data_IF_977830909325
#
_entry.id   IF_977830909325
#
_cell.length_a   1.000
_cell.length_b   1.000
_cell.length_c   1.000
_cell.angle_alpha   90.00
_cell.angle_beta   90.00
_cell.angle_gamma   90.00
#
_symmetry.space_group_name_H-M   'P 1'
#
loop_
_entity.id
_entity.type
_entity.pdbx_description
1 polymer ?
#
# COMPACT_ATOMS: atom_id res chain seq x y z
N UNK A 1 -9.69 16.15 -34.03
CA UNK A 1 -9.76 14.47 -33.25
C UNK A 1 -9.26 14.37 -32.02
N UNK A 2 -10.17 14.73 -30.87
CA UNK A 2 -9.41 14.11 -29.95
C UNK A 2 -9.05 13.03 -29.73
N UNK A 3 -7.86 12.06 -29.94
CA UNK A 3 -7.50 10.65 -29.74
C UNK A 3 -8.67 10.12 -28.53
N UNK A 4 -9.40 9.44 -28.47
CA UNK A 4 -9.90 8.64 -27.36
C UNK A 4 -9.26 8.48 -25.95
N UNK A 5 -8.87 9.19 -24.97
CA UNK A 5 -8.18 8.85 -23.88
C UNK A 5 -8.90 7.95 -23.25
N UNK A 6 -7.82 6.97 -23.26
CA UNK A 6 -7.86 5.83 -22.72
C UNK A 6 -9.15 5.98 -21.62
N UNK A 7 -10.69 5.54 -21.59
CA UNK A 7 -11.67 5.38 -20.28
C UNK A 7 -11.49 5.42 -19.33
N UNK A 8 -11.63 5.99 -18.44
CA UNK A 8 -11.14 5.79 -16.61
C UNK A 8 -12.42 5.79 -16.52
N UNK A 9 -13.76 6.59 -16.79
CA UNK A 9 -15.08 6.55 -16.26
C UNK A 9 -15.53 5.65 -16.27
N UNK A 10 -15.73 4.58 -17.08
CA UNK A 10 -16.84 3.33 -16.89
C UNK A 10 -15.97 2.33 -15.98
N UNK A 11 -15.01 2.38 -15.55
CA UNK A 11 -14.32 1.44 -14.18
C UNK A 11 -14.39 2.26 -12.99
N UNK A 12 -15.13 0.92 -11.82
CA UNK A 12 -15.43 1.23 -11.13
C UNK A 12 -14.14 1.39 -10.03
N UNK A 13 -13.52 2.79 -9.42
CA UNK A 13 -12.33 2.62 -9.02
C UNK A 13 -12.37 1.92 -7.22
N UNK A 14 -13.45 1.06 -6.91
CA UNK A 14 -13.34 0.77 -5.88
C UNK A 14 -13.13 -0.65 -6.06
N UNK A 15 -13.64 -1.35 -6.82
CA UNK A 15 -13.15 -2.59 -6.94
C UNK A 15 -11.58 -2.91 -7.04
N UNK A 16 -11.19 -3.21 -6.88
CA UNK A 16 -9.79 -3.75 -6.84
C UNK A 16 -9.43 -4.31 -8.27
N UNK A 17 -10.18 -5.57 -8.59
CA UNK A 17 -9.69 -6.56 -9.46
C UNK A 17 -9.81 -5.60 -10.83
N UNK A 18 -11.19 -5.01 -11.09
CA UNK A 18 -11.34 -3.77 -12.04
C UNK A 18 -10.50 -2.53 -12.29
N UNK A 19 -9.46 -2.37 -10.98
CA UNK A 19 -8.71 -0.95 -10.81
C UNK A 19 -7.32 -1.61 -11.67
N UNK A 20 -7.25 -2.67 -11.01
CA UNK A 20 -5.66 -3.06 -11.43
C UNK A 20 -5.45 -3.62 -12.78
N UNK A 21 -6.79 -4.25 -13.23
CA UNK A 21 -6.71 -4.63 -14.69
C UNK A 21 -6.72 -3.12 -15.58
N UNK A 22 -7.20 -2.37 -15.15
CA UNK A 22 -7.34 -0.96 -15.81
C UNK A 22 -5.86 -0.09 -15.78
N UNK A 23 -5.42 -0.31 -14.87
CA UNK A 23 -3.92 0.48 -14.29
C UNK A 23 -2.74 -0.44 -15.74
N UNK A 24 -2.79 -2.00 -15.32
CA UNK A 24 -2.18 -2.93 -16.42
C UNK A 24 -2.16 -2.15 -17.92
N UNK A 25 -3.72 -2.37 -18.37
CA UNK A 25 -3.99 -2.03 -19.71
C UNK A 25 -3.67 -0.74 -19.48
N UNK A 26 -3.71 0.48 -18.76
CA UNK A 26 -3.38 1.62 -19.48
C UNK A 26 -1.81 1.87 -19.67
N UNK A 27 -0.82 1.01 -18.86
CA UNK A 27 0.16 1.03 -18.55
C UNK A 27 1.08 0.31 -20.13
N UNK A 28 0.25 -0.17 -20.35
CA UNK A 28 0.69 -1.47 -21.77
C UNK A 28 0.45 -0.30 -23.17
N UNK A 29 -0.76 0.25 -22.87
CA UNK A 29 -1.04 1.46 -23.67
C UNK A 29 -0.13 2.84 -24.05
N UNK A 30 0.24 3.19 -22.93
CA UNK A 30 1.44 3.88 -22.86
C UNK A 30 2.91 3.34 -23.39
N UNK A 31 3.20 2.06 -23.71
CA UNK A 31 4.25 1.18 -23.90
C UNK A 31 5.00 1.11 -22.39
N UNK A 32 4.64 1.72 -21.40
CA UNK A 32 5.73 1.89 -20.30
C UNK A 32 5.36 0.81 -19.13
N UNK A 33 4.62 -0.56 -19.85
CA UNK A 33 4.37 -2.02 -18.74
C UNK A 33 5.37 -2.78 -18.94
N UNK A 34 5.78 -2.92 -17.74
CA UNK A 34 7.12 -3.86 -17.47
C UNK A 34 6.63 -4.59 -15.81
N UNK A 35 6.30 -5.87 -15.87
CA UNK A 35 5.66 -6.80 -15.36
C UNK A 35 6.60 -6.61 -13.87
N UNK A 36 7.53 -7.04 -14.05
CA UNK A 36 8.81 -6.76 -12.94
C UNK A 36 8.87 -5.79 -12.48
N UNK A 37 8.75 -4.78 -13.13
CA UNK A 37 8.99 -3.16 -12.55
C UNK A 37 7.80 -2.61 -12.00
N UNK A 38 6.77 -3.18 -11.87
CA UNK A 38 5.50 -2.80 -12.09
C UNK A 38 5.30 -3.66 -10.50
N UNK A 39 5.49 -5.24 -10.15
CA UNK A 39 5.90 -5.38 -8.90
C UNK A 39 6.85 -5.11 -8.28
N UNK A 40 7.73 -4.97 -8.38
CA UNK A 40 9.24 -3.91 -7.69
C UNK A 40 8.37 -2.90 -7.02
N UNK A 41 7.81 -2.40 -7.80
CA UNK A 41 7.17 -1.23 -7.68
C UNK A 41 6.39 -0.94 -6.65
N UNK A 42 5.03 -1.94 -6.88
CA UNK A 42 4.35 -2.16 -5.72
C UNK A 42 4.86 -2.68 -4.44
N UNK A 43 5.35 -3.09 -4.38
CA UNK A 43 6.35 -4.14 -2.90
C UNK A 43 7.20 -2.27 -2.23
N UNK A 44 7.50 -1.56 -3.14
CA UNK A 44 8.01 -0.52 -2.46
C UNK A 44 7.05 0.12 -1.87
N UNK A 45 5.68 0.45 -2.67
CA UNK A 45 4.66 1.54 -2.24
C UNK A 45 4.02 1.05 -1.12
N UNK A 46 4.15 -0.53 -0.86
CA UNK A 46 3.33 -0.82 0.17
C UNK A 46 4.17 -1.00 1.18
N UNK A 47 5.32 -0.74 1.28
CA UNK A 47 6.46 -0.35 2.67
C UNK A 47 6.21 0.84 2.58
N UNK A 48 6.37 1.85 1.92
CA UNK A 48 6.47 3.02 1.98
C UNK A 48 5.03 3.66 2.58
N UNK A 49 4.12 3.02 1.76
CA UNK A 49 2.61 2.97 2.84
C UNK A 49 2.24 2.98 3.75
N UNK A 50 2.71 1.58 4.51
CA UNK A 50 3.05 0.95 5.34
C UNK A 50 3.47 1.97 6.65
N UNK A 51 4.72 2.79 6.52
CA UNK A 51 5.68 3.56 7.22
C UNK A 51 5.09 4.42 7.21
N UNK A 52 4.39 5.40 6.39
CA UNK A 52 3.50 6.52 6.51
C UNK A 52 2.43 6.78 7.20
N UNK A 53 1.77 5.22 7.45
CA UNK A 53 0.39 5.17 7.88
C UNK A 53 0.93 4.89 9.52
N UNK A 54 1.89 4.17 9.29
CA UNK A 54 2.46 3.86 10.98
C UNK A 54 2.68 5.17 11.98
N UNK A 55 3.67 6.34 10.93
CA UNK A 55 4.44 7.79 11.28
C UNK A 55 3.00 8.36 10.97
N UNK A 56 2.27 8.01 11.12
CA UNK A 56 0.49 8.90 11.51
C UNK A 56 -0.05 8.73 12.77
N UNK A 57 0.45 7.09 13.47
CA UNK A 57 -0.29 6.65 14.61
C UNK A 57 -1.36 5.83 14.33
N UNK A 58 -1.77 5.53 12.44
CA UNK A 58 -2.92 4.53 12.32
C UNK A 58 -2.33 3.17 12.92
N UNK A 59 -3.42 3.14 13.85
CA UNK A 59 -3.19 1.22 14.24
C UNK A 59 -4.39 0.36 13.26
N UNK A 60 -4.85 1.02 12.26
CA UNK A 60 -5.56 -0.05 11.31
C UNK A 60 -6.03 1.02 10.25
N UNK A 61 -6.34 0.47 8.61
CA UNK A 61 -6.59 1.20 8.07
C UNK A 61 -7.81 0.65 7.17
N UNK A 62 -8.61 0.79 6.65
CA UNK A 62 -10.12 -0.41 5.42
C UNK A 62 -8.80 -0.91 4.47
N UNK A 63 -9.04 -1.99 4.11
CA UNK A 63 -8.63 -2.91 3.51
C UNK A 63 -8.51 -1.69 2.15
N UNK A 64 -9.62 -1.28 1.26
CA UNK A 64 -9.99 -0.44 0.28
C UNK A 64 -9.09 0.20 0.02
N UNK A 65 -9.37 1.32 1.33
CA UNK A 65 -8.65 2.53 1.55
C UNK A 65 -7.06 2.17 1.15
N UNK A 66 -6.66 1.11 1.62
CA UNK A 66 -5.28 0.91 1.75
C UNK A 66 -4.84 0.46 0.28
N UNK A 67 -5.73 -0.35 -0.49
CA UNK A 67 -5.52 -0.97 -1.75
C UNK A 67 -5.67 0.18 -2.42
N UNK A 68 -6.59 1.34 -2.41
CA UNK A 68 -6.27 2.38 -3.80
C UNK A 68 -5.44 3.07 -3.25
N UNK A 69 -4.88 3.75 -2.34
CA UNK A 69 -3.46 4.58 -2.37
C UNK A 69 -2.19 4.07 -3.01
N UNK A 70 -1.94 2.67 -2.54
CA UNK A 70 -1.32 1.99 -3.19
C UNK A 70 -1.20 1.88 -4.33
N UNK A 71 -2.08 1.48 -4.95
CA UNK A 71 -2.70 1.56 -6.62
C UNK A 71 -2.11 2.79 -7.03
N UNK A 72 -2.58 3.77 -6.37
CA UNK A 72 -2.15 5.61 -7.13
C UNK A 72 -0.80 5.47 -6.53
N UNK A 73 -0.34 5.36 -5.62
CA UNK A 73 1.36 5.64 -5.90
C UNK A 73 1.81 4.85 -6.99
N UNK A 74 1.45 3.71 -7.30
CA UNK A 74 2.60 2.81 -8.49
C UNK A 74 2.20 3.20 -9.69
N UNK A 75 0.83 4.34 -9.26
CA UNK A 75 0.36 5.08 -10.76
C UNK A 75 1.52 5.70 -11.30
N UNK A 76 1.77 6.90 -10.09
CA UNK A 76 2.33 7.87 -10.05
C UNK A 76 3.86 7.52 -10.54
N UNK A 77 4.89 6.53 -9.87
CA UNK A 77 6.02 5.96 -9.63
C UNK A 77 6.24 5.49 -11.22
N UNK A 78 5.32 4.67 -11.85
CA UNK A 78 5.47 4.47 -13.10
C UNK A 78 5.43 5.19 -14.14
N UNK A 79 4.67 5.94 -14.35
CA UNK A 79 4.41 6.96 -15.09
C UNK A 79 5.55 8.23 -15.19
N UNK A 80 6.14 8.37 -14.01
CA UNK A 80 6.79 9.69 -13.63
C UNK A 80 8.47 8.89 -13.95
N UNK A 81 8.80 7.67 -13.70
CA UNK A 81 9.59 6.66 -14.32
C UNK A 81 9.88 6.68 -15.64
N UNK A 82 8.50 6.30 -16.65
CA UNK A 82 8.14 6.06 -17.92
C UNK A 82 8.67 7.34 -18.47
N UNK A 83 8.47 8.88 -17.67
CA UNK A 83 8.44 9.95 -18.35
C UNK A 83 7.11 10.66 -18.90
N UNK A 84 5.78 9.87 -18.83
CA UNK A 84 4.59 9.49 -19.21
C UNK A 84 3.71 10.76 -18.24
N UNK A 85 4.15 10.50 -17.20
CA UNK A 85 3.34 11.54 -16.29
C UNK A 85 2.98 13.00 -17.04
N UNK A 86 1.20 13.14 -16.42
CA UNK A 86 1.18 14.28 -17.71
C UNK A 86 0.28 14.78 -17.04
N UNK A 87 -0.78 15.49 -17.21
CA UNK A 87 -1.57 16.21 -17.13
C UNK A 87 -2.76 15.31 -17.29
N UNK A 88 -2.46 14.60 -18.53
CA UNK A 88 -3.72 14.37 -19.59
C UNK A 88 -3.44 12.42 -18.44
N UNK A 89 -2.47 12.65 -17.49
CA UNK A 89 -2.20 10.56 -16.97
C UNK A 89 -2.29 10.63 -16.00
N UNK A 90 -2.87 11.98 -14.97
CA UNK A 90 -3.21 12.27 -13.83
C UNK A 90 -4.04 11.06 -13.16
N UNK A 91 -4.10 10.64 -11.78
CA UNK A 91 -4.49 9.74 -10.98
C UNK A 91 -5.99 9.89 -11.66
N UNK A 92 -6.78 8.98 -12.22
CA UNK A 92 -8.44 9.63 -12.85
C UNK A 92 -9.32 9.21 -12.17
N UNK A 93 -8.93 8.26 -10.88
CA UNK A 93 -9.88 8.61 -9.77
C UNK A 93 -9.73 9.89 -8.37
N UNK A 94 -9.14 10.72 -8.56
CA UNK A 94 -9.16 12.18 -7.80
C UNK A 94 -10.31 12.53 -6.80
N UNK A 95 -11.40 12.17 -7.35
CA UNK A 95 -12.86 12.76 -6.86
C UNK A 95 -13.57 11.42 -6.13
N UNK A 96 -12.79 9.95 -6.34
CA UNK A 96 -13.25 8.95 -5.49
C UNK A 96 -12.17 8.83 -4.42
N UNK A 97 -13.10 9.00 -3.13
CA UNK A 97 -11.71 8.53 -1.95
C UNK A 97 -12.52 7.73 -1.26
N UNK A 98 -11.91 6.61 -1.28
CA UNK A 98 -12.24 5.73 0.02
C UNK A 98 -12.45 5.81 1.71
N UNK A 99 -13.16 5.89 2.70
CA UNK A 99 -13.00 6.02 3.87
C UNK A 99 -11.54 5.37 4.70
N UNK A 100 -10.67 5.91 5.15
CA UNK A 100 -9.31 5.73 5.77
C UNK A 100 -10.29 4.47 6.95
N UNK A 101 -11.06 4.70 7.45
CA UNK A 101 -11.61 3.62 8.54
C UNK A 101 -13.11 3.72 7.95
N UNK A 102 -13.57 2.21 7.49
CA UNK A 102 -14.83 2.46 6.85
C UNK A 102 -15.21 0.73 7.95
N UNK A 103 -16.23 0.59 8.59
CA UNK A 103 -16.68 -0.22 9.72
C UNK A 103 -17.37 -1.52 8.66
N UNK A 104 -17.98 -0.86 7.47
CA UNK A 104 -18.22 -1.91 6.13
C UNK A 104 -17.47 -3.08 5.57
N UNK A 105 -16.17 -2.40 5.69
CA UNK A 105 -15.16 -2.76 4.68
C UNK A 105 -13.80 -3.74 5.75
N UNK A 106 -13.17 -5.06 5.56
CA UNK A 106 -12.75 -5.43 6.20
C UNK A 106 -11.20 -4.63 6.68
N UNK A 107 -10.36 -4.57 7.66
CA UNK A 107 -8.96 -4.08 7.53
C UNK A 107 -8.44 -4.42 6.78
N UNK A 108 -6.93 -4.01 6.44
CA UNK A 108 -6.29 -4.31 5.73
C UNK A 108 -5.63 -5.29 6.46
N UNK A 109 -5.27 -6.42 5.73
CA UNK A 109 -4.25 -7.82 5.80
C UNK A 109 -2.75 -7.19 6.21
N UNK A 110 -2.10 -6.51 4.90
CA UNK A 110 -0.98 -6.10 4.81
C UNK A 110 -0.29 -5.40 5.36
N UNK A 111 -1.08 -4.47 6.19
CA UNK A 111 -0.79 -3.54 7.04
C UNK A 111 -1.12 -3.77 8.11
N UNK A 112 -1.50 -4.80 8.44
CA UNK A 112 -1.45 -5.59 9.77
C UNK A 112 -0.81 -6.42 10.11
N UNK A 113 -0.15 -7.13 9.22
CA UNK A 113 0.67 -7.99 9.07
C UNK A 113 2.56 -7.20 8.84
N UNK A 114 2.31 -5.73 8.26
CA UNK A 114 3.27 -5.09 8.70
C UNK A 114 3.36 -4.67 10.16
N UNK A 115 2.17 -4.02 10.74
CA UNK A 115 2.20 -4.30 11.98
C UNK A 115 3.20 -5.18 13.07
N UNK A 116 2.67 -6.26 12.88
CA UNK A 116 3.43 -7.41 13.45
C UNK A 116 4.83 -7.36 13.35
N UNK A 117 5.36 -7.71 12.03
CA UNK A 117 6.61 -8.01 11.57
C UNK A 117 7.45 -6.60 11.87
N UNK A 118 6.81 -5.66 12.46
CA UNK A 118 7.66 -4.20 13.11
C UNK A 118 7.59 -4.47 14.30
N UNK A 119 6.62 -4.93 15.07
CA UNK A 119 6.64 -5.32 16.59
C UNK A 119 7.44 -6.25 16.94
N UNK A 120 7.64 -7.31 16.05
CA UNK A 120 8.44 -8.35 16.45
C UNK A 120 9.92 -8.34 16.33
N UNK A 121 9.94 -7.31 15.20
CA UNK A 121 11.20 -6.97 15.32
C UNK A 121 12.07 -6.04 15.93
N UNK A 122 10.76 -4.99 16.92
CA UNK A 122 11.77 -4.15 18.20
C UNK A 122 11.64 -4.55 19.25
N UNK A 123 11.10 -5.86 19.31
CA UNK A 123 10.99 -7.10 20.31
C UNK A 123 11.07 -8.39 20.77
N UNK A 124 11.75 -9.13 20.25
CA UNK A 124 11.98 -10.21 21.22
C UNK A 124 13.71 -10.14 22.04
N UNK A 125 14.33 -9.08 22.27
CA UNK A 125 15.44 -8.97 22.64
C UNK A 125 15.82 -8.81 24.42
N UNK A 126 14.59 -8.99 25.19
CA UNK A 126 14.60 -8.70 26.80
C UNK A 126 13.48 -9.28 27.10
N UNK A 127 13.26 -10.57 27.86
CA UNK A 127 12.96 -10.97 29.28
C UNK A 127 13.24 -12.54 29.46
N UNK A 128 14.94 -12.88 29.13
CA UNK A 128 14.68 -13.79 29.67
C UNK A 128 14.56 -13.91 31.93
N UNK A 129 13.37 -14.91 31.97
CA UNK A 129 13.43 -14.48 33.83
C UNK A 129 14.74 -15.00 34.06
N UNK A 130 15.59 -13.60 34.96
CA UNK A 130 16.56 -14.07 35.77
C UNK A 130 16.26 -15.04 36.91
N UNK A 131 16.55 -16.60 37.12
CA UNK A 131 16.25 -17.07 38.50
C UNK A 131 16.79 -16.39 39.43
N UNK A 132 15.82 -16.46 40.44
CA UNK A 132 15.74 -15.80 41.92
C UNK A 132 17.51 -16.53 42.06
N UNK A 133 17.99 -15.34 43.08
CA UNK A 133 19.26 -15.28 43.16
C UNK A 133 19.12 -16.04 44.76
N UNK A 134 19.05 -17.48 44.90
CA UNK A 134 19.19 -17.85 46.61
C UNK A 134 20.29 -17.70 47.25
N UNK A 135 19.78 -16.61 48.25
CA UNK A 135 20.67 -16.08 49.40
C UNK A 135 21.04 -17.68 50.31
N UNK A 136 21.84 -17.70 50.24
CA UNK A 136 22.38 -19.36 50.89
C UNK A 136 22.80 -18.50 52.32
N UNK A 137 21.79 -18.09 53.09
CA UNK A 137 21.92 -17.73 54.71
C UNK A 137 22.36 -19.17 55.80
N UNK A 138 23.71 -19.47 55.40
CA UNK A 138 23.80 -20.42 56.76
C UNK A 138 24.89 -19.73 57.92
N UNK A 139 23.89 -20.16 58.77
CA UNK A 139 25.14 -19.61 60.40
C UNK A 139 26.26 -20.61 60.41
#
# INVERSE_FOLDING_TARGET
MASSAFDHTAVDPLNLEARRAHINAFFMHLGVWDSAKVTTAREKCVEMYCKLLDERGHVSVSQEYFEYQVDRLVWFNILKRGKALTEATKWPWSETLPEITDSTTKASATYGDWLRRKSEANGDGDRAPTPPRTVDLSD
#
